data_IF_791708627454
#
_entry.id   IF_791708627454
#
_cell.length_a   1.000
_cell.length_b   1.000
_cell.length_c   1.000
_cell.angle_alpha   90.00
_cell.angle_beta   90.00
_cell.angle_gamma   90.00
#
_symmetry.space_group_name_H-M   'P 1'
#
loop_
_entity.id
_entity.type
_entity.pdbx_description
1 polymer ?
#
# COMPACT_ATOMS: atom_id res chain seq x y z
N UNK A 1 -52.75 -33.59 -12.17
CA UNK A 1 -52.00 -33.63 -12.27
C UNK A 1 -50.51 -33.36 -12.32
N UNK A 2 -49.89 -33.99 -12.21
CA UNK A 2 -48.44 -33.67 -11.78
C UNK A 2 -47.55 -33.01 -13.25
N UNK A 3 -46.74 -32.03 -13.42
CA UNK A 3 -45.14 -32.25 -14.02
C UNK A 3 -44.47 -31.25 -13.57
N UNK A 4 -43.98 -32.07 -12.17
CA UNK A 4 -42.05 -31.19 -11.61
C UNK A 4 -41.30 -31.44 -13.37
N UNK A 5 -40.85 -29.98 -13.26
CA UNK A 5 -39.49 -29.53 -14.27
C UNK A 5 -38.73 -29.29 -13.01
N UNK A 6 -37.83 -30.24 -12.96
CA UNK A 6 -36.34 -30.16 -11.97
C UNK A 6 -35.58 -30.11 -13.23
N UNK A 7 -34.94 -28.78 -12.83
CA UNK A 7 -33.96 -28.68 -13.95
C UNK A 7 -33.12 -28.55 -12.92
N UNK A 8 -31.97 -29.31 -13.44
CA UNK A 8 -30.96 -29.82 -12.88
C UNK A 8 -29.82 -28.72 -13.48
N UNK A 9 -29.44 -27.23 -13.00
CA UNK A 9 -27.72 -26.71 -13.78
C UNK A 9 -27.10 -27.48 -12.65
N UNK A 10 -26.44 -28.50 -13.71
CA UNK A 10 -25.01 -28.62 -13.16
C UNK A 10 -24.10 -27.83 -14.27
N UNK A 11 -23.93 -26.56 -13.86
CA UNK A 11 -22.83 -25.54 -14.79
C UNK A 11 -21.73 -25.47 -13.58
N UNK A 12 -20.56 -26.35 -14.91
CA UNK A 12 -19.26 -26.26 -14.01
C UNK A 12 -19.03 -24.62 -14.33
N UNK A 13 -19.15 -23.38 -13.20
CA UNK A 13 -18.24 -22.17 -13.27
C UNK A 13 -17.13 -22.30 -12.98
N UNK A 14 -16.09 -22.46 -13.89
CA UNK A 14 -14.71 -22.38 -13.35
C UNK A 14 -14.93 -21.12 -12.89
N UNK A 15 -14.36 -21.02 -11.68
CA UNK A 15 -14.30 -19.54 -10.87
C UNK A 15 -13.85 -18.23 -11.33
N UNK A 16 -15.00 -17.63 -12.03
CA UNK A 16 -14.82 -16.30 -12.62
C UNK A 16 -14.25 -15.47 -11.21
N UNK A 17 -13.12 -14.99 -11.14
CA UNK A 17 -12.62 -14.16 -10.06
C UNK A 17 -13.64 -13.12 -9.63
N UNK A 18 -14.32 -13.10 -8.54
CA UNK A 18 -15.69 -12.26 -8.75
C UNK A 18 -15.42 -10.88 -8.37
N UNK A 19 -15.74 -10.08 -8.84
CA UNK A 19 -15.72 -8.50 -8.62
C UNK A 19 -16.55 -8.33 -7.26
N UNK A 20 -15.73 -7.96 -6.33
CA UNK A 20 -16.23 -7.37 -4.72
C UNK A 20 -16.27 -6.20 -4.42
N UNK A 21 -17.02 -5.70 -3.51
CA UNK A 21 -17.42 -4.55 -2.92
C UNK A 21 -16.75 -4.46 -1.50
N UNK A 22 -16.01 -2.82 -1.38
CA UNK A 22 -15.44 -3.24 0.63
C UNK A 22 -15.46 -1.27 0.18
N UNK A 23 -16.15 -1.33 1.39
CA UNK A 23 -16.16 0.28 1.90
C UNK A 23 -16.97 1.36 0.67
N UNK A 24 -17.88 0.61 0.11
CA UNK A 24 -18.63 1.18 -1.12
C UNK A 24 -18.03 1.17 -2.20
N UNK A 25 -16.76 0.76 -2.59
CA UNK A 25 -16.21 0.75 -3.42
C UNK A 25 -15.51 -0.91 -4.18
N UNK A 26 -15.55 -0.63 -5.43
CA UNK A 26 -16.12 -2.23 -6.49
C UNK A 26 -14.49 -2.30 -6.97
N UNK A 27 -14.08 -3.31 -6.68
CA UNK A 27 -12.76 -4.28 -6.77
C UNK A 27 -12.68 -4.85 -7.85
N UNK A 28 -12.28 -4.64 -9.02
CA UNK A 28 -12.07 -5.98 -9.99
C UNK A 28 -10.86 -6.49 -9.98
N UNK A 29 -10.70 -8.05 -10.24
CA UNK A 29 -9.27 -8.69 -9.98
C UNK A 29 -9.24 -9.03 -11.43
N UNK A 30 -7.92 -8.13 -12.05
CA UNK A 30 -7.34 -8.29 -13.94
C UNK A 30 -5.86 -8.43 -13.60
N UNK A 31 -5.36 -9.25 -14.34
CA UNK A 31 -3.64 -9.34 -15.12
C UNK A 31 -2.94 -9.51 -13.01
N UNK A 32 -3.99 -10.40 -12.30
CA UNK A 32 -2.86 -10.59 -11.24
C UNK A 32 -2.89 -9.57 -9.98
N UNK A 33 -3.88 -8.18 -10.40
CA UNK A 33 -3.92 -7.38 -9.40
C UNK A 33 -5.68 -6.53 -9.14
N UNK A 34 -5.97 -6.28 -8.62
CA UNK A 34 -6.96 -5.14 -8.05
C UNK A 34 -7.35 -4.49 -8.54
N UNK A 35 -7.91 -3.91 -9.76
CA UNK A 35 -8.09 -2.37 -9.70
C UNK A 35 -9.37 -1.89 -9.38
N UNK A 36 -9.45 -0.70 -8.57
CA UNK A 36 -10.74 0.25 -8.14
C UNK A 36 -10.52 1.44 -9.12
N UNK A 37 -12.26 2.05 -9.05
CA UNK A 37 -12.43 3.62 -9.70
C UNK A 37 -12.60 3.85 -8.04
N UNK A 38 -11.42 4.93 -7.81
CA UNK A 38 -11.76 5.52 -6.49
C UNK A 38 -11.85 6.63 -6.79
N UNK A 39 -12.78 8.21 -6.91
CA UNK A 39 -12.76 9.22 -6.59
C UNK A 39 -12.80 9.96 -8.38
N UNK A 40 -13.30 9.10 -9.29
CA UNK A 40 -12.78 9.38 -10.85
C UNK A 40 -11.26 8.70 -11.19
N UNK A 41 -10.54 8.37 -10.55
CA UNK A 41 -9.54 8.07 -10.79
C UNK A 41 -9.04 6.41 -10.83
N UNK A 42 -8.56 5.81 -11.42
CA UNK A 42 -8.49 4.25 -11.26
C UNK A 42 -7.11 3.80 -10.98
N UNK A 43 -7.42 2.90 -9.49
CA UNK A 43 -6.02 2.82 -8.70
C UNK A 43 -5.69 0.90 -8.61
N UNK A 44 -4.27 0.63 -8.97
CA UNK A 44 -3.97 -0.77 -8.39
C UNK A 44 -3.57 -0.78 -7.24
N UNK A 45 -4.08 -2.23 -7.11
CA UNK A 45 -3.41 -2.84 -5.71
C UNK A 45 -3.14 -4.23 -5.93
N UNK A 46 -2.52 -4.35 -5.16
CA UNK A 46 -1.95 -6.21 -4.94
C UNK A 46 -2.60 -7.18 -4.32
N UNK A 47 -2.99 -6.08 -3.64
CA UNK A 47 -4.04 -6.99 -2.05
C UNK A 47 -5.15 -6.45 -1.68
N UNK A 48 -6.23 -7.40 -1.64
CA UNK A 48 -7.56 -6.93 -1.51
C UNK A 48 -7.38 -6.41 -0.05
N UNK A 49 -8.40 -5.20 0.33
CA UNK A 49 -8.61 -4.09 1.43
C UNK A 49 -8.59 -5.07 2.87
N UNK A 50 -9.10 -6.25 2.85
CA UNK A 50 -9.58 -7.05 3.89
C UNK A 50 -8.43 -7.56 4.76
N UNK A 51 -7.48 -7.74 3.72
CA UNK A 51 -6.33 -8.53 4.53
C UNK A 51 -4.85 -7.24 4.96
N UNK A 52 -5.64 -6.17 4.67
CA UNK A 52 -4.49 -5.06 5.33
C UNK A 52 -5.08 -4.03 6.07
N UNK A 53 -6.20 -4.11 6.31
CA UNK A 53 -6.86 -3.42 7.44
C UNK A 53 -6.23 -3.70 8.82
N UNK A 54 -5.75 -5.04 8.74
CA UNK A 54 -5.05 -4.73 10.08
C UNK A 54 -3.74 -4.21 10.81
N UNK A 55 -2.59 -3.68 9.68
CA UNK A 55 -1.62 -2.35 9.54
C UNK A 55 -2.47 -1.05 10.06
N UNK A 56 -2.29 -0.90 11.10
CA UNK A 56 -2.73 0.18 11.41
C UNK A 56 -1.31 1.52 11.61
N UNK A 57 -1.29 2.89 10.64
CA UNK A 57 -0.41 3.67 11.15
C UNK A 57 0.20 4.84 11.87
N UNK A 58 0.95 5.11 12.33
CA UNK A 58 1.00 5.72 13.36
C UNK A 58 0.34 6.83 13.09
N UNK A 59 -0.29 7.11 15.10
CA UNK A 59 -1.32 8.28 14.98
C UNK A 59 -0.86 9.79 14.34
N UNK A 60 -1.34 10.07 13.84
CA UNK A 60 -1.46 11.87 12.86
C UNK A 60 -0.48 11.83 11.70
N UNK A 61 -0.23 10.35 11.13
CA UNK A 61 0.78 10.08 9.91
C UNK A 61 0.06 10.56 9.38
N UNK A 62 -1.17 10.07 8.95
CA UNK A 62 -2.33 10.20 7.02
C UNK A 62 -2.13 11.24 7.26
N UNK A 63 -2.98 12.37 8.23
CA UNK A 63 -3.30 13.77 8.52
C UNK A 63 -2.02 14.61 7.62
N UNK A 64 -0.71 14.65 8.56
CA UNK A 64 0.70 14.93 8.10
C UNK A 64 0.96 14.62 6.89
N UNK A 65 0.44 13.60 6.43
CA UNK A 65 0.86 13.20 5.01
C UNK A 65 -0.13 14.33 3.92
N UNK A 66 -1.38 14.31 4.08
CA UNK A 66 -2.24 14.65 2.99
C UNK A 66 -1.97 16.49 3.35
N UNK A 67 -1.40 16.72 4.68
CA UNK A 67 -1.33 18.01 4.48
C UNK A 67 0.11 18.54 4.20
N UNK A 68 1.39 18.21 4.39
CA UNK A 68 2.07 18.29 3.53
C UNK A 68 2.45 18.76 2.32
N UNK A 69 1.71 17.85 1.49
CA UNK A 69 1.64 18.48 -0.31
C UNK A 69 3.10 17.20 -0.34
N UNK A 70 4.02 17.34 0.25
CA UNK A 70 5.02 16.95 -0.11
C UNK A 70 5.11 15.84 0.47
N UNK A 71 6.00 14.21 0.72
CA UNK A 71 6.65 13.57 0.76
C UNK A 71 8.05 12.73 0.77
N UNK A 72 9.17 12.21 1.25
CA UNK A 72 10.32 11.54 0.92
C UNK A 72 9.80 10.51 1.17
N UNK A 73 10.86 9.33 0.72
CA UNK A 73 11.04 8.03 0.45
C UNK A 73 12.42 8.22 0.73
N UNK A 74 12.98 6.70 1.71
CA UNK A 74 14.46 6.59 2.50
C UNK A 74 14.02 5.02 1.95
N UNK A 75 15.00 4.23 1.64
CA UNK A 75 14.98 2.40 1.91
C UNK A 75 16.45 2.19 2.26
N UNK A 76 16.71 0.99 2.66
CA UNK A 76 17.93 0.35 3.13
C UNK A 76 18.18 -0.37 1.48
N UNK A 77 19.32 0.17 0.99
CA UNK A 77 19.84 -0.53 0.41
C UNK A 77 19.77 -2.71 0.28
N UNK A 78 19.26 -3.27 0.56
CA UNK A 78 19.24 -4.43 0.51
C UNK A 78 18.61 -5.14 -0.67
N UNK A 79 19.54 -6.06 -1.36
CA UNK A 79 19.57 -7.03 -2.76
C UNK A 79 18.45 -7.63 -2.72
N UNK A 80 17.87 -8.59 -1.60
CA UNK A 80 17.20 -9.42 -1.37
C UNK A 80 15.53 -8.75 -1.63
N UNK A 81 15.60 -7.74 -1.00
CA UNK A 81 14.34 -7.08 -1.21
C UNK A 81 14.17 -6.21 -2.04
N UNK A 82 15.24 -5.71 -3.05
CA UNK A 82 15.13 -4.62 -3.39
C UNK A 82 14.29 -4.79 -5.12
N UNK A 83 13.64 -5.72 -5.66
CA UNK A 83 12.94 -5.63 -6.48
C UNK A 83 11.64 -4.97 -6.13
N UNK A 84 11.02 -5.56 -4.44
CA UNK A 84 9.96 -5.17 -3.79
C UNK A 84 9.94 -3.70 -3.43
N UNK A 85 11.62 -3.32 -2.70
CA UNK A 85 11.35 -1.96 -2.37
C UNK A 85 11.02 -1.03 -3.65
N UNK A 86 11.86 -1.55 -4.76
CA UNK A 86 12.03 -0.43 -5.51
C UNK A 86 10.38 -0.33 -6.42
N UNK A 87 9.77 -1.55 -6.37
CA UNK A 87 8.15 -1.61 -6.90
C UNK A 87 7.26 -0.25 -6.18
N UNK A 88 7.44 -0.63 -4.63
CA UNK A 88 7.11 0.24 -3.93
C UNK A 88 7.38 1.50 -3.86
N UNK A 89 8.39 1.95 -3.89
CA UNK A 89 8.71 3.59 -4.15
C UNK A 89 8.10 3.98 -5.55
N UNK A 90 8.20 3.22 -6.84
CA UNK A 90 7.86 3.58 -7.86
C UNK A 90 6.41 4.18 -7.48
N UNK A 91 5.73 3.02 -7.42
CA UNK A 91 4.05 3.21 -7.33
C UNK A 91 3.63 4.13 -6.26
N UNK A 92 4.32 4.43 -5.18
CA UNK A 92 4.21 5.65 -4.27
C UNK A 92 4.15 6.70 -5.03
N UNK A 93 5.61 6.79 -5.34
CA UNK A 93 5.90 8.17 -6.14
C UNK A 93 4.73 8.19 -7.34
N UNK A 94 3.94 7.59 -7.89
CA UNK A 94 2.79 7.43 -9.07
C UNK A 94 1.61 8.39 -7.85
N UNK A 95 1.14 8.01 -7.17
CA UNK A 95 0.38 8.24 -6.17
C UNK A 95 0.34 8.73 -5.44
N UNK A 96 1.41 8.85 -4.92
CA UNK A 96 1.54 10.21 -3.64
C UNK A 96 2.50 11.60 -3.97
N UNK A 97 2.75 12.46 -3.32
CA UNK A 97 3.74 13.89 -3.81
C UNK A 97 4.80 13.27 -3.38
N UNK A 98 5.71 13.00 -4.10
CA UNK A 98 7.01 12.55 -3.73
C UNK A 98 7.80 13.50 -4.16
N UNK A 99 8.57 13.70 -3.61
CA UNK A 99 9.47 15.14 -3.77
C UNK A 99 10.94 14.93 -3.72
N UNK A 100 11.07 13.68 -3.12
CA UNK A 100 12.45 13.08 -2.94
C UNK A 100 13.11 11.49 -2.31
N UNK A 101 14.21 11.24 -3.14
CA UNK A 101 14.52 9.65 -2.55
C UNK A 101 15.49 10.22 -1.73
N UNK A 102 15.74 8.88 -0.86
CA UNK A 102 17.52 8.79 0.10
C UNK A 102 17.34 7.59 0.62
N UNK A 103 18.51 7.00 0.89
CA UNK A 103 19.03 5.85 1.32
C UNK A 103 19.33 5.89 2.95
N UNK A 104 18.78 5.09 3.61
CA UNK A 104 19.03 4.62 5.08
C UNK A 104 20.73 4.21 5.41
N UNK A 105 21.63 4.33 4.61
CA UNK A 105 22.88 3.67 4.59
C UNK A 105 23.98 3.96 3.29
N UNK A 106 25.08 4.31 3.12
CA UNK A 106 25.82 4.56 2.62
C UNK A 106 25.60 3.17 1.81
N UNK A 107 25.49 3.34 -0.12
CA UNK A 107 25.23 2.17 -0.99
C UNK A 107 25.99 2.38 -2.35
N UNK A 108 26.99 1.36 -2.75
CA UNK A 108 27.57 2.08 -3.95
C UNK A 108 26.86 1.10 -5.10
N UNK A 109 25.67 0.76 -4.85
CA UNK A 109 24.80 0.52 -6.25
C UNK A 109 23.66 1.82 -6.09
N UNK A 110 23.40 2.44 -5.19
CA UNK A 110 22.81 3.99 -5.42
C UNK A 110 23.39 5.45 -4.95
N UNK A 111 23.20 5.78 -5.74
CA UNK A 111 24.06 7.10 -5.96
C UNK A 111 23.01 8.03 -5.25
N UNK A 112 22.45 7.76 -4.36
CA UNK A 112 21.46 9.12 -3.17
C UNK A 112 21.95 9.09 -2.17
N UNK A 113 21.33 10.65 -1.53
CA UNK A 113 22.01 10.99 -0.49
C UNK A 113 21.08 10.20 1.17
N UNK A 114 21.70 10.36 1.76
CA UNK A 114 20.94 9.64 3.44
C UNK A 114 19.84 10.96 3.71
N UNK A 115 18.88 9.53 3.87
CA UNK A 115 17.79 10.12 4.52
C UNK A 115 17.59 9.28 5.32
N UNK A 116 16.43 9.84 6.27
CA UNK A 116 16.17 8.89 7.34
C UNK A 116 14.90 9.77 8.51
N UNK A 117 14.30 8.98 9.35
CA UNK A 117 13.53 9.33 10.22
C UNK A 117 13.79 10.57 11.06
N UNK A 118 15.10 10.94 11.59
CA UNK A 118 15.41 12.11 11.97
C UNK A 118 15.28 13.53 10.97
N UNK A 119 15.23 12.84 9.55
CA UNK A 119 15.13 14.35 8.64
C UNK A 119 13.14 14.55 8.53
N UNK A 120 12.46 14.05 9.38
CA UNK A 120 11.19 14.04 9.28
C UNK A 120 10.89 15.10 10.22
N UNK A 121 10.07 15.99 9.50
CA UNK A 121 9.19 16.98 10.12
C UNK A 121 7.36 16.94 9.21
N UNK A 122 6.39 17.90 10.19
CA UNK A 122 5.15 17.97 9.93
C UNK A 122 4.87 18.34 8.18
N UNK A 123 6.10 19.65 7.66
CA UNK A 123 5.77 20.08 6.23
C UNK A 123 6.54 18.75 5.26
N UNK A 124 7.49 17.86 5.70
CA UNK A 124 8.37 16.94 5.17
C UNK A 124 8.71 15.56 5.64
N UNK A 125 7.26 15.14 5.57
CA UNK A 125 6.87 13.55 6.42
C UNK A 125 7.81 12.69 5.45
N UNK A 126 8.60 11.66 6.13
CA UNK A 126 9.38 10.21 5.44
C UNK A 126 8.73 9.29 5.77
N UNK A 127 8.69 8.61 4.56
CA UNK A 127 8.59 7.05 4.45
C UNK A 127 9.61 5.82 4.50
N UNK A 128 10.21 5.67 5.01
CA UNK A 128 11.29 4.70 5.70
C UNK A 128 11.06 2.97 5.10
N UNK A 129 11.81 2.68 4.68
CA UNK A 129 11.15 1.59 3.49
C UNK A 129 12.37 0.27 4.46
N UNK A 130 11.92 -0.69 5.21
CA UNK A 130 13.25 -1.25 6.36
C UNK A 130 13.08 -2.65 6.19
N UNK A 131 13.89 -3.49 5.85
CA UNK A 131 13.81 -5.04 6.12
C UNK A 131 13.80 -5.36 7.48
N UNK A 132 12.83 -6.18 7.91
CA UNK A 132 12.72 -6.52 9.11
C UNK A 132 11.48 -7.89 8.95
N UNK A 133 11.87 -9.39 10.30
CA UNK A 133 10.88 -10.34 9.72
C UNK A 133 9.75 -10.15 10.27
N UNK A 134 8.95 -9.21 9.88
CA UNK A 134 7.60 -8.76 10.45
C UNK A 134 7.15 -7.44 9.73
N UNK A 135 5.76 -7.79 9.15
CA UNK A 135 5.15 -6.49 8.72
C UNK A 135 4.26 -5.66 9.22
N UNK A 136 4.42 -4.19 9.24
CA UNK A 136 3.55 -3.28 10.37
C UNK A 136 4.64 -2.22 9.77
N UNK A 137 3.53 -0.94 10.55
CA UNK A 137 3.99 0.06 10.57
C UNK A 137 4.30 0.61 11.75
N UNK A 138 5.46 1.12 11.91
CA UNK A 138 5.73 1.98 12.81
C UNK A 138 6.45 3.31 13.09
N UNK A 139 7.11 4.21 13.84
CA UNK A 139 7.31 5.67 13.81
C UNK A 139 5.98 6.63 14.27
N UNK A 140 5.92 7.92 13.90
CA UNK A 140 5.51 8.84 14.42
C UNK A 140 4.96 9.60 13.57
N UNK A 141 4.23 10.76 13.57
CA UNK A 141 3.18 11.46 12.65
C UNK A 141 3.61 12.05 11.70
N UNK A 142 5.50 11.92 11.90
CA UNK A 142 6.05 12.97 10.23
C UNK A 142 7.33 11.96 9.63
N UNK A 143 7.15 10.83 10.36
CA UNK A 143 7.84 9.76 9.63
C UNK A 143 7.19 7.85 10.02
N UNK A 144 6.82 7.51 8.82
CA UNK A 144 6.57 6.16 8.73
C UNK A 144 7.88 5.23 8.22
N UNK A 145 7.75 4.42 9.11
CA UNK A 145 8.88 3.27 8.92
C UNK A 145 7.65 2.10 8.26
N UNK A 146 7.58 1.47 7.20
CA UNK A 146 7.38 0.23 6.73
C UNK A 146 8.47 -1.04 6.89
N UNK A 147 8.08 -2.22 8.01
CA UNK A 147 9.14 -2.87 8.82
C UNK A 147 8.20 -3.88 7.74
N UNK A 148 8.82 -4.66 6.95
CA UNK A 148 8.73 -5.88 5.71
C UNK A 148 9.95 -6.33 5.56
N UNK A 149 9.48 -7.91 5.28
CA UNK A 149 10.31 -8.62 3.85
C UNK A 149 9.64 -8.90 2.75
N UNK A 150 10.68 -8.99 1.33
CA UNK A 150 9.41 -9.34 0.44
C UNK A 150 7.82 -8.89 0.21
N UNK A 151 6.90 -9.61 0.24
CA UNK A 151 5.76 -9.42 -0.54
C UNK A 151 5.19 -8.50 0.60
N UNK A 152 5.76 -8.41 1.98
CA UNK A 152 5.01 -7.59 2.44
C UNK A 152 5.15 -6.20 2.70
N UNK A 153 6.37 -5.61 1.57
CA UNK A 153 6.22 -4.02 1.36
C UNK A 153 5.14 -3.87 0.88
N UNK A 154 4.12 -4.71 -0.59
CA UNK A 154 3.31 -4.11 -1.38
C UNK A 154 1.75 -4.24 -0.63
N UNK A 155 2.26 -5.01 0.79
CA UNK A 155 0.80 -5.26 1.94
C UNK A 155 0.85 -3.93 2.51
N UNK A 156 2.14 -3.41 2.62
CA UNK A 156 2.09 -1.93 3.60
C UNK A 156 1.64 -0.94 2.55
N UNK A 157 2.27 -0.96 1.17
CA UNK A 157 2.11 0.09 0.44
C UNK A 157 0.51 0.09 0.19
N UNK A 158 -0.34 -0.94 -0.21
CA UNK A 158 -1.63 -0.77 -0.26
C UNK A 158 -2.42 -0.39 1.07
N UNK A 159 -2.11 -1.08 1.99
CA UNK A 159 -2.84 -0.64 3.22
C UNK A 159 -2.52 1.29 3.30
N UNK A 160 -1.36 2.09 3.24
CA UNK A 160 -1.29 2.90 3.12
C UNK A 160 -2.20 3.72 2.13
N UNK A 161 -2.04 3.47 1.05
CA UNK A 161 -3.32 4.10 0.08
C UNK A 161 -4.40 3.63 0.40
N UNK A 162 -4.97 2.58 0.62
CA UNK A 162 -6.36 2.69 1.45
C UNK A 162 -6.32 3.50 1.89
N UNK A 163 -6.01 3.25 2.97
CA UNK A 163 -6.72 4.62 4.53
C UNK A 163 -6.03 6.37 3.36
N UNK A 164 -4.81 6.32 2.97
CA UNK A 164 -5.23 7.28 2.04
C UNK A 164 -6.10 8.43 1.32
N UNK A 165 -6.95 6.63 0.61
CA UNK A 165 -7.66 7.38 -0.37
C UNK A 165 -9.00 7.34 0.49
N UNK A 166 -8.79 6.91 1.73
CA UNK A 166 -10.36 6.54 2.69
C UNK A 166 -11.47 5.27 1.94
N UNK A 167 -10.38 4.26 1.94
CA UNK A 167 -11.22 3.40 1.49
C UNK A 167 -11.68 2.12 3.10
N UNK A 168 -10.53 1.95 3.75
CA UNK A 168 -10.25 1.92 4.71
C UNK A 168 -10.24 2.82 5.80
N UNK A 169 -10.94 2.70 7.32
CA UNK A 169 -10.93 3.85 7.80
C UNK A 169 -9.82 3.74 8.45
N UNK A 170 -9.47 5.16 9.35
CA UNK A 170 -8.13 5.23 10.11
C UNK A 170 -8.86 4.92 11.23
N UNK A 171 -7.43 3.88 12.13
CA UNK A 171 -7.87 3.38 13.37
C UNK A 171 -8.00 4.36 14.28
N UNK A 172 -7.61 5.57 14.09
CA UNK A 172 -7.60 6.88 15.34
C UNK A 172 -9.08 7.11 15.59
N UNK A 173 -9.99 7.10 14.26
CA UNK A 173 -11.12 7.80 14.45
C UNK A 173 -12.21 7.23 15.41
#
# INVERSE_FOLDING_TARGET
MVFSIAGTYLGFQTQTSSSFTYGGVKFTPKDGVFKANIKGKDYEFYVPPQLVERYVLPDGFLDTLKEAGVVAIAFSPDEENAPFIDTVRFDLARELPVTGFGVTEESADYDLGLLGCEDASPAFPVIVLQVANVTRFSGDASCVVFEANNTGFLELRDSLLYQFLGVVPDASS
#
